data_IF_776272230504
#
_entry.id   IF_776272230504
#
_cell.length_a   1.000
_cell.length_b   1.000
_cell.length_c   1.000
_cell.angle_alpha   90.00
_cell.angle_beta   90.00
_cell.angle_gamma   90.00
#
_symmetry.space_group_name_H-M   'P 1'
#
loop_
_entity.id
_entity.type
_entity.pdbx_description
1 polymer ?
#
# COMPACT_ATOMS: atom_id res chain seq x y z
N UNK A 1 6.36 52.77 -12.10
CA UNK A 1 7.05 51.78 -11.53
C UNK A 1 7.06 50.45 -10.88
N UNK A 2 6.52 51.04 -9.36
CA UNK A 2 6.06 50.09 -8.28
C UNK A 2 5.16 48.73 -9.06
N UNK A 3 4.04 49.31 -9.76
CA UNK A 3 3.19 48.25 -9.95
C UNK A 3 3.21 47.23 -10.98
N UNK A 4 4.41 47.61 -11.95
CA UNK A 4 5.25 46.21 -12.62
C UNK A 4 6.14 45.37 -11.99
N UNK A 5 6.51 45.92 -10.26
CA UNK A 5 8.03 45.17 -9.64
C UNK A 5 6.93 44.27 -8.64
N UNK A 6 5.43 44.59 -8.16
CA UNK A 6 4.22 43.88 -7.64
C UNK A 6 4.09 42.64 -8.45
N UNK A 7 3.42 42.97 -9.71
CA UNK A 7 3.53 41.75 -10.61
C UNK A 7 4.65 40.89 -10.54
N UNK A 8 4.92 41.04 -11.10
CA UNK A 8 6.66 40.48 -11.26
C UNK A 8 6.80 39.51 -10.41
N UNK A 9 7.54 40.30 -8.89
CA UNK A 9 7.12 39.33 -7.67
C UNK A 9 5.79 38.47 -7.69
N UNK A 10 4.94 38.83 -8.22
CA UNK A 10 3.86 37.76 -7.44
C UNK A 10 3.91 36.77 -8.66
N UNK A 11 4.23 36.77 -10.21
CA UNK A 11 4.54 35.64 -10.90
C UNK A 11 5.03 35.17 -10.28
N UNK A 12 6.68 35.45 -9.88
CA UNK A 12 8.02 34.87 -9.27
C UNK A 12 7.76 33.75 -8.22
N UNK A 13 6.64 34.59 -6.87
CA UNK A 13 5.89 33.71 -6.35
C UNK A 13 5.39 32.47 -6.45
N UNK A 14 4.16 32.82 -7.89
CA UNK A 14 3.40 31.53 -7.81
C UNK A 14 4.06 30.74 -9.44
N UNK A 15 5.28 31.00 -10.08
CA UNK A 15 6.00 29.56 -10.25
C UNK A 15 7.20 28.99 -9.38
N UNK A 16 7.69 29.62 -8.44
CA UNK A 16 8.20 29.04 -7.47
C UNK A 16 7.51 28.28 -7.05
N UNK A 17 6.22 28.80 -6.33
CA UNK A 17 5.22 27.85 -5.44
C UNK A 17 5.15 26.51 -6.37
N UNK A 18 4.49 27.19 -7.36
CA UNK A 18 4.24 26.10 -8.26
C UNK A 18 4.93 24.70 -8.81
N UNK A 19 6.07 25.25 -8.77
CA UNK A 19 7.63 24.32 -9.11
C UNK A 19 7.71 23.31 -8.18
N UNK A 20 7.95 24.03 -6.82
CA UNK A 20 7.64 23.48 -5.49
C UNK A 20 6.53 22.49 -5.19
N UNK A 21 5.37 22.66 -5.61
CA UNK A 21 4.31 21.52 -5.29
C UNK A 21 4.19 20.29 -6.63
N UNK A 22 4.82 20.98 -7.50
CA UNK A 22 4.99 19.70 -8.70
C UNK A 22 5.86 18.82 -8.19
N UNK A 23 6.87 19.28 -7.75
CA UNK A 23 8.12 18.05 -7.24
C UNK A 23 7.66 17.74 -5.82
N UNK A 24 6.58 17.68 -5.09
CA UNK A 24 6.66 17.56 -3.68
C UNK A 24 5.22 16.56 -4.43
N UNK A 25 3.94 16.82 -5.49
CA UNK A 25 3.57 15.70 -5.53
C UNK A 25 3.67 14.42 -6.73
N UNK A 26 5.32 15.14 -7.25
CA UNK A 26 5.92 13.89 -8.17
C UNK A 26 6.06 12.75 -7.28
N UNK A 27 7.34 13.24 -6.07
CA UNK A 27 7.41 12.57 -4.83
C UNK A 27 6.26 11.46 -4.29
N UNK A 28 5.03 12.34 -4.09
CA UNK A 28 4.19 11.49 -3.27
C UNK A 28 3.34 10.36 -4.19
N UNK A 29 3.48 10.65 -5.65
CA UNK A 29 2.49 9.99 -7.18
C UNK A 29 4.03 8.58 -6.97
N UNK A 30 4.99 8.36 -6.78
CA UNK A 30 6.21 7.65 -6.87
C UNK A 30 5.10 6.26 -6.35
N UNK A 31 5.64 4.83 -6.95
CA UNK A 31 5.02 3.86 -6.33
C UNK A 31 5.55 3.46 -5.44
N UNK A 32 4.54 3.04 -4.32
CA UNK A 32 5.36 1.68 -2.96
C UNK A 32 4.62 0.92 -3.10
N UNK A 33 5.41 0.04 -2.56
CA UNK A 33 4.45 -1.44 -1.26
C UNK A 33 5.18 -0.96 -0.01
N UNK A 34 3.43 -1.41 0.63
CA UNK A 34 3.96 -1.90 2.45
C UNK A 34 3.35 -3.54 2.05
N UNK A 35 4.36 -4.29 2.68
CA UNK A 35 3.70 -5.59 3.57
C UNK A 35 4.66 -5.88 4.97
N UNK A 36 4.29 -7.00 4.97
CA UNK A 36 4.97 -8.03 6.24
C UNK A 36 5.48 -8.94 6.52
N UNK A 37 6.76 -9.31 6.02
CA UNK A 37 6.96 -10.55 5.86
C UNK A 37 6.53 -11.67 6.99
N UNK A 38 6.03 -12.78 6.61
CA UNK A 38 5.67 -13.90 7.58
C UNK A 38 6.34 -15.01 7.48
N UNK A 39 7.39 -15.13 8.34
CA UNK A 39 8.56 -16.45 8.71
C UNK A 39 7.90 -17.46 7.58
N UNK A 40 8.25 -18.12 7.15
CA UNK A 40 8.02 -19.97 6.19
C UNK A 40 8.83 -20.51 7.31
N UNK A 41 8.58 -21.87 6.76
CA UNK A 41 9.65 -23.38 7.51
C UNK A 41 11.15 -23.31 6.33
N UNK A 42 11.98 -22.66 6.87
CA UNK A 42 13.10 -23.25 6.04
C UNK A 42 13.25 -24.20 5.24
N UNK A 43 12.49 -25.33 5.44
CA UNK A 43 12.79 -26.48 4.54
C UNK A 43 11.66 -26.92 3.83
N UNK A 44 10.91 -25.50 3.46
CA UNK A 44 10.00 -25.99 2.65
C UNK A 44 10.54 -25.82 1.51
N UNK A 45 9.55 -26.14 0.08
CA UNK A 45 10.21 -26.55 -1.10
C UNK A 45 9.34 -25.33 -2.00
N UNK A 46 9.63 -24.56 -2.91
CA UNK A 46 9.32 -23.56 -3.38
C UNK A 46 7.79 -23.85 -4.20
N UNK A 47 7.24 -25.42 -4.52
CA UNK A 47 6.00 -25.69 -4.40
C UNK A 47 5.44 -25.58 -3.36
N UNK A 48 5.79 -25.40 -2.21
CA UNK A 48 4.74 -25.47 -1.03
C UNK A 48 4.27 -24.51 -0.82
N UNK A 49 5.54 -23.36 -0.55
CA UNK A 49 5.23 -22.06 -0.23
C UNK A 49 4.19 -21.48 -1.28
N UNK A 50 4.50 -21.56 -2.60
CA UNK A 50 3.01 -21.49 -3.96
C UNK A 50 2.09 -21.63 -3.44
N UNK A 51 1.88 -22.73 -3.39
CA UNK A 51 0.38 -23.71 -2.70
C UNK A 51 -0.06 -22.86 -1.37
N UNK A 52 0.80 -22.60 -0.12
CA UNK A 52 0.55 -21.60 0.53
C UNK A 52 -0.11 -20.50 0.05
N UNK A 53 0.36 -19.69 -0.81
CA UNK A 53 0.01 -18.42 -1.21
C UNK A 53 -1.19 -18.67 -2.09
N UNK A 54 -1.77 -19.39 -2.71
CA UNK A 54 -2.66 -19.91 -3.70
C UNK A 54 -4.12 -19.99 -2.25
N UNK A 55 -3.68 -21.02 -1.36
CA UNK A 55 -4.45 -21.13 -0.18
C UNK A 55 -4.94 -19.92 0.62
N UNK A 56 -3.98 -18.71 0.66
CA UNK A 56 -3.98 -17.81 1.22
C UNK A 56 -4.76 -17.18 0.49
N UNK A 57 -4.47 -16.40 -0.63
CA UNK A 57 -5.38 -15.79 -1.69
C UNK A 57 -6.79 -16.23 -1.55
N UNK A 58 -6.90 -17.33 -1.91
CA UNK A 58 -8.01 -18.09 -1.66
C UNK A 58 -9.03 -17.55 -0.26
N UNK A 59 -8.17 -17.69 0.89
CA UNK A 59 -8.93 -17.52 1.82
C UNK A 59 -9.16 -15.72 2.53
N UNK A 60 -8.04 -15.04 2.30
CA UNK A 60 -7.82 -13.90 2.24
C UNK A 60 -8.58 -12.75 1.49
N UNK A 61 -8.83 -13.07 -0.09
CA UNK A 61 -9.23 -12.14 -1.05
C UNK A 61 -10.78 -12.51 -1.26
N UNK A 62 -11.37 -12.88 0.09
CA UNK A 62 -13.48 -12.77 0.38
C UNK A 62 -13.89 -11.48 0.10
N UNK A 63 -15.09 -11.59 -0.39
CA UNK A 63 -15.47 -9.90 -0.33
C UNK A 63 -15.78 -9.63 1.37
N UNK A 64 -16.14 -11.06 2.34
CA UNK A 64 -16.06 -10.36 3.71
C UNK A 64 -15.10 -9.57 4.30
N UNK A 65 -14.25 -10.71 4.03
CA UNK A 65 -12.62 -10.15 4.85
C UNK A 65 -11.83 -8.45 4.07
N UNK A 66 -12.38 -8.45 3.14
CA UNK A 66 -11.82 -7.32 2.26
C UNK A 66 -12.72 -5.69 2.63
N UNK A 67 -13.66 -6.07 2.91
CA UNK A 67 -15.23 -5.47 2.96
C UNK A 67 -14.78 -5.05 4.84
N UNK A 68 -14.55 -5.81 5.69
CA UNK A 68 -14.08 -5.80 6.77
C UNK A 68 -12.73 -4.87 6.84
N UNK A 69 -12.00 -4.94 6.20
CA UNK A 69 -11.05 -4.04 6.01
C UNK A 69 -11.03 -2.26 5.72
N UNK A 70 -11.87 -2.46 4.09
CA UNK A 70 -11.70 -1.68 4.14
C UNK A 70 -13.32 -0.77 5.39
N UNK A 71 -13.88 -0.79 5.97
CA UNK A 71 -14.55 -0.28 7.38
C UNK A 71 -13.55 0.22 8.52
N UNK A 72 -12.88 -0.86 8.62
CA UNK A 72 -11.53 -0.72 9.69
C UNK A 72 -10.96 0.50 9.25
N UNK A 73 -10.53 0.44 8.27
CA UNK A 73 -9.13 1.69 7.86
C UNK A 73 -10.02 2.53 7.28
N UNK A 74 -11.16 2.70 7.08
CA UNK A 74 -11.84 4.22 6.25
C UNK A 74 -11.45 4.52 4.90
N UNK A 75 -11.09 2.90 4.14
CA UNK A 75 -10.35 3.27 2.83
C UNK A 75 -11.34 4.18 2.15
N UNK A 76 -12.16 3.98 1.67
CA UNK A 76 -13.28 4.27 1.18
C UNK A 76 -13.14 6.10 1.08
N UNK A 77 -13.31 6.64 2.33
CA UNK A 77 -13.04 8.16 2.85
C UNK A 77 -12.18 8.74 2.49
N UNK A 78 -10.40 7.94 2.48
CA UNK A 78 -9.33 8.41 2.14
C UNK A 78 -9.20 8.64 1.09
N UNK A 79 -9.27 7.85 0.18
CA UNK A 79 -9.21 7.21 -1.21
C UNK A 79 -10.32 7.62 -2.32
N UNK A 80 -11.19 8.48 -1.35
CA UNK A 80 -12.52 9.69 -2.07
C UNK A 80 -12.90 7.97 -3.34
N UNK A 81 -13.37 7.16 -2.37
CA UNK A 81 -13.62 5.74 -4.00
C UNK A 81 -15.53 6.55 -3.69
N UNK A 82 -15.77 5.88 -4.91
CA UNK A 82 -17.61 5.94 -4.68
C UNK A 82 -18.33 4.91 -4.21
N UNK A 83 -18.10 4.17 -3.32
CA UNK A 83 -18.68 2.80 -2.51
C UNK A 83 -17.63 2.22 -1.92
N UNK A 84 -18.11 1.97 -0.70
CA UNK A 84 -17.75 0.42 -0.05
C UNK A 84 -17.08 -0.89 -1.41
N UNK A 85 -17.93 -1.06 -2.29
CA UNK A 85 -17.60 -2.12 -3.11
C UNK A 85 -16.47 -1.76 -4.44
N UNK A 86 -16.04 -0.28 -4.28
CA UNK A 86 -15.31 -0.07 -5.28
C UNK A 86 -14.19 -0.28 -4.40
N UNK A 87 -13.98 0.45 -3.35
CA UNK A 87 -13.05 0.13 -2.50
C UNK A 87 -12.21 -1.18 -2.05
N UNK A 88 -13.12 -2.26 -2.24
CA UNK A 88 -12.64 -3.58 -2.20
C UNK A 88 -12.24 -4.26 -3.67
N UNK A 89 -12.65 -3.74 -4.37
CA UNK A 89 -12.35 -3.78 -6.12
C UNK A 89 -10.91 -3.33 -5.85
N UNK A 90 -10.80 -2.31 -5.67
CA UNK A 90 -9.54 -1.52 -5.68
C UNK A 90 -8.19 -2.29 -4.56
N UNK A 91 -8.83 -2.50 -3.64
CA UNK A 91 -7.85 -3.73 -2.99
C UNK A 91 -7.75 -5.26 -3.10
N UNK A 92 -8.11 -5.48 -3.91
CA UNK A 92 -8.28 -6.37 -4.42
C UNK A 92 -7.11 -6.42 -5.70
N UNK A 93 -7.00 -5.64 -6.43
CA UNK A 93 -5.97 -5.05 -7.43
C UNK A 93 -4.96 -4.78 -6.97
N UNK A 94 -4.69 -4.11 -5.25
CA UNK A 94 -3.24 -4.02 -5.09
C UNK A 94 -2.69 -4.42 -4.22
N UNK A 95 -3.46 -5.91 -3.61
CA UNK A 95 -2.71 -6.84 -2.68
C UNK A 95 -1.85 -7.51 -3.47
N UNK A 96 -0.98 -8.04 -2.37
CA UNK A 96 0.58 -8.49 -2.18
C UNK A 96 0.11 -10.03 -1.62
N UNK A 97 -0.01 -11.56 -2.38
CA UNK A 97 0.54 -12.37 -1.75
C UNK A 97 1.30 -13.30 -2.62
N UNK A 98 2.62 -13.14 -2.55
CA UNK A 98 4.00 -13.47 -2.69
C UNK A 98 4.76 -14.09 -1.94
N UNK A 99 5.67 -15.08 -2.25
CA UNK A 99 6.40 -16.20 -2.06
C UNK A 99 7.52 -15.04 -1.93
N UNK A 100 8.48 -15.23 -1.22
CA UNK A 100 9.45 -14.37 -1.22
C UNK A 100 11.25 -14.47 -0.29
N UNK A 101 11.72 -13.83 -0.03
CA UNK A 101 13.21 -13.73 0.81
C UNK A 101 13.37 -12.90 1.60
N UNK A 102 12.94 -12.49 2.79
CA UNK A 102 13.61 -10.68 3.36
C UNK A 102 14.79 -11.43 4.51
N UNK A 103 15.48 -10.26 4.74
CA UNK A 103 16.32 -10.49 6.33
C UNK A 103 15.81 -10.27 7.34
N UNK A 104 15.19 -11.32 8.35
CA UNK A 104 14.30 -11.33 9.51
C UNK A 104 16.07 -11.23 10.57
N UNK A 105 16.18 -10.02 11.35
CA UNK A 105 17.24 -10.29 12.37
C UNK A 105 18.54 -10.90 11.90
N UNK A 106 19.40 -10.13 10.50
CA UNK A 106 19.92 -10.52 10.04
C UNK A 106 20.62 -11.24 9.54
N UNK A 107 19.00 -12.68 9.25
CA UNK A 107 19.06 -14.01 8.62
C UNK A 107 18.53 -13.84 7.56
N UNK A 108 18.95 -14.40 6.27
CA UNK A 108 17.51 -14.71 5.07
C UNK A 108 16.99 -15.92 5.39
N UNK A 109 15.55 -15.42 5.50
CA UNK A 109 14.37 -16.04 6.25
C UNK A 109 13.73 -16.31 4.77
N UNK A 110 13.58 -16.91 4.30
CA UNK A 110 11.73 -17.30 3.13
C UNK A 110 10.58 -16.89 4.18
N UNK A 111 9.99 -16.10 2.89
CA UNK A 111 8.64 -15.80 3.88
C UNK A 111 7.63 -15.40 2.66
N UNK A 112 6.57 -15.49 3.41
CA UNK A 112 5.42 -15.31 2.72
C UNK A 112 4.93 -13.56 2.68
N UNK A 113 5.02 -12.57 1.77
CA UNK A 113 5.12 -11.14 2.04
C UNK A 113 3.68 -11.22 2.01
N UNK A 114 2.72 -10.26 2.59
CA UNK A 114 1.36 -9.93 2.44
C UNK A 114 1.29 -8.47 2.82
N UNK A 115 0.67 -7.56 1.97
CA UNK A 115 0.87 -6.23 2.01
C UNK A 115 -0.09 -5.72 0.79
N UNK A 116 -0.32 -4.55 0.37
CA UNK A 116 -0.59 -3.90 -0.87
C UNK A 116 0.46 -2.70 -1.16
N UNK A 117 0.19 -3.01 -2.48
CA UNK A 117 0.80 -1.59 -3.59
C UNK A 117 -0.15 -0.60 -3.90
N UNK A 118 0.70 0.60 -3.72
CA UNK A 118 -0.07 1.91 -3.93
C UNK A 118 1.21 2.89 -4.39
N UNK A 119 1.27 4.32 -3.51
CA UNK A 119 2.02 5.15 -4.05
C UNK A 119 2.48 5.84 -2.56
N UNK A 120 3.60 6.44 -2.57
CA UNK A 120 4.52 7.13 -1.26
C UNK A 120 3.60 7.78 -0.26
N UNK A 121 2.73 8.66 -1.03
CA UNK A 121 1.41 9.46 -0.39
C UNK A 121 0.35 8.74 0.40
N UNK A 122 0.15 7.62 0.04
CA UNK A 122 -0.68 6.34 0.70
C UNK A 122 0.16 5.44 1.65
N UNK A 123 1.61 5.67 2.03
CA UNK A 123 2.47 4.35 2.46
C UNK A 123 1.39 4.44 3.94
N UNK A 124 1.34 5.30 4.85
CA UNK A 124 0.20 5.10 6.42
C UNK A 124 -0.49 4.54 6.14
N UNK A 125 -1.69 4.45 5.34
CA UNK A 125 -2.61 3.81 4.98
C UNK A 125 -2.21 2.40 3.81
N UNK A 126 -1.50 1.79 3.46
CA UNK A 126 -1.05 0.90 3.30
C UNK A 126 -0.61 0.09 4.36
N UNK A 127 0.41 0.87 5.27
CA UNK A 127 0.99 -0.19 6.54
C UNK A 127 -0.19 -0.31 7.69
N UNK A 128 -1.15 0.48 7.69
CA UNK A 128 -2.36 -0.02 8.45
C UNK A 128 -3.10 -1.24 7.78
N UNK A 129 -3.55 -1.10 6.64
CA UNK A 129 -3.96 -2.46 5.53
C UNK A 129 -3.28 -3.66 6.16
N UNK A 130 -1.73 -3.41 5.54
CA UNK A 130 -1.09 -4.36 6.00
C UNK A 130 -0.95 -4.89 7.69
N UNK A 131 -1.31 -4.37 8.76
CA UNK A 131 -1.57 -4.58 9.79
C UNK A 131 -2.68 -5.01 10.21
N UNK A 132 -3.67 -4.95 9.51
CA UNK A 132 -5.08 -5.44 9.55
C UNK A 132 -5.04 -6.66 8.94
N UNK A 133 -4.86 -6.71 8.20
CA UNK A 133 -5.13 -8.08 7.11
C UNK A 133 -3.78 -9.37 7.81
N UNK A 134 -2.73 -9.17 8.35
CA UNK A 134 -2.35 -9.97 9.12
C UNK A 134 -3.31 -10.59 10.25
N UNK A 135 -3.76 -9.90 10.94
CA UNK A 135 -4.79 -9.67 12.35
C UNK A 135 -5.50 -10.73 11.85
N UNK A 136 -6.00 -10.68 10.38
CA UNK A 136 -7.12 -11.58 9.58
C UNK A 136 -6.35 -13.15 9.18
N UNK A 137 -4.75 -12.70 9.06
CA UNK A 137 -4.22 -13.92 8.75
C UNK A 137 -4.04 -14.38 10.19
N UNK A 138 -3.74 -14.30 11.23
CA UNK A 138 -3.43 -15.38 12.36
C UNK A 138 -4.71 -15.07 13.02
N UNK A 139 -5.68 -15.29 12.77
CA UNK A 139 -7.10 -15.52 12.87
C UNK A 139 -7.84 -16.91 12.42
N UNK A 140 -6.70 -17.49 11.19
CA UNK A 140 -6.32 -18.28 10.38
C UNK A 140 -6.18 -19.66 10.84
#
# INVERSE_FOLDING_TARGET
>A
MQRWIVLGALVLSLLGGGLMFGYWKQHQSRPDRQWVPIPFNPESTQEQREKSVEDLRKALLTDTVLTGIVRDCGIESKWKLQSEQAAVEELKRRIIIEAGETTLRGVPTATLNIGFKGNVGEQRDLKALAERLIADVQRL
#
